data_IF_100105299757
#
_entry.id   IF_100105299757
#
_cell.length_a   1.000
_cell.length_b   1.000
_cell.length_c   1.000
_cell.angle_alpha   90.00
_cell.angle_beta   90.00
_cell.angle_gamma   90.00
#
_symmetry.space_group_name_H-M   'P 1'
#
loop_
_entity.id
_entity.type
_entity.pdbx_description
1 polymer ?
#
# COMPACT_ATOMS: atom_id res chain seq x y z
N UNK A 1 2.44 7.61 -1.65
CA UNK A 1 1.80 7.54 -3.00
C UNK A 1 0.79 8.81 -3.35
N UNK A 2 0.94 9.67 -2.54
CA UNK A 2 0.57 11.42 -3.06
C UNK A 2 0.66 11.74 -4.42
N UNK A 3 1.63 11.86 -5.05
CA UNK A 3 1.36 11.99 -6.27
C UNK A 3 1.18 11.50 -7.39
N UNK A 4 1.29 9.71 -7.00
CA UNK A 4 0.18 8.60 -7.87
C UNK A 4 -1.53 8.83 -8.04
N UNK A 5 -1.58 9.42 -6.38
CA UNK A 5 -3.04 9.40 -6.39
C UNK A 5 -3.59 10.75 -6.89
N UNK A 6 -3.00 11.46 -7.33
CA UNK A 6 -3.41 12.96 -8.13
C UNK A 6 -3.42 12.72 -9.39
N UNK A 7 -2.19 12.25 -9.84
CA UNK A 7 -2.45 11.64 -11.28
C UNK A 7 -3.55 11.17 -11.46
N UNK A 8 -3.98 9.92 -10.68
CA UNK A 8 -4.99 9.26 -11.05
C UNK A 8 -6.47 9.92 -10.79
N UNK A 9 -6.53 10.57 -10.30
CA UNK A 9 -7.40 11.41 -9.89
C UNK A 9 -7.71 12.52 -10.92
N UNK A 10 -6.57 13.07 -11.94
CA UNK A 10 -6.88 13.69 -12.77
C UNK A 10 -6.56 13.03 -13.93
N UNK A 11 -7.16 11.63 -14.32
CA UNK A 11 -6.86 10.60 -15.09
C UNK A 11 -5.86 10.99 -16.02
N UNK A 12 -4.25 11.49 -15.30
CA UNK A 12 -3.17 11.45 -16.04
C UNK A 12 -2.46 9.88 -15.73
N UNK A 13 -1.85 9.48 -17.32
CA UNK A 13 -0.94 8.52 -17.16
C UNK A 13 0.46 8.54 -16.83
N UNK A 14 0.88 8.31 -16.10
CA UNK A 14 2.61 8.37 -15.37
C UNK A 14 3.28 7.48 -15.64
N UNK A 15 5.11 8.45 -15.68
CA UNK A 15 6.20 7.43 -15.60
C UNK A 15 6.50 8.06 -14.11
N UNK A 16 7.25 6.72 -13.86
CA UNK A 16 7.47 6.57 -12.67
C UNK A 16 9.24 5.88 -12.15
N UNK A 17 9.28 7.73 -11.89
CA UNK A 17 11.33 6.98 -11.50
C UNK A 17 11.43 6.77 -9.91
N UNK A 18 11.01 5.89 -9.08
CA UNK A 18 11.30 5.28 -8.40
C UNK A 18 12.78 5.63 -7.28
N UNK A 19 12.45 6.39 -6.47
CA UNK A 19 13.75 6.88 -5.84
C UNK A 19 14.48 5.94 -4.56
N UNK A 20 13.75 6.19 -3.26
CA UNK A 20 13.31 5.17 -2.43
C UNK A 20 11.70 5.20 -1.97
N UNK A 21 11.77 3.89 -1.11
CA UNK A 21 11.00 3.88 0.08
C UNK A 21 9.76 3.47 -0.71
N UNK A 22 8.36 3.68 -0.33
CA UNK A 22 7.06 3.73 -0.98
C UNK A 22 6.96 3.68 -2.15
N UNK A 23 7.67 4.47 -2.60
CA UNK A 23 7.40 4.61 -4.22
C UNK A 23 7.71 3.72 -5.38
N UNK A 24 8.39 2.60 -5.04
CA UNK A 24 8.76 1.60 -5.93
C UNK A 24 7.57 0.76 -5.85
N UNK A 25 6.95 0.45 -4.75
CA UNK A 25 5.34 0.20 -4.24
C UNK A 25 4.33 0.65 -5.39
N UNK A 26 4.43 2.11 -5.11
CA UNK A 26 3.69 2.97 -5.80
C UNK A 26 3.65 2.59 -7.37
N UNK A 27 4.91 2.42 -7.85
CA UNK A 27 5.12 2.18 -9.14
C UNK A 27 4.52 1.14 -9.59
N UNK A 28 5.03 0.18 -9.02
CA UNK A 28 4.45 -1.27 -9.66
C UNK A 28 2.80 -1.10 -9.17
N UNK A 29 1.97 -0.30 -8.51
CA UNK A 29 0.88 0.04 -8.45
C UNK A 29 0.33 0.48 -9.70
N UNK A 30 0.82 1.37 -10.48
CA UNK A 30 0.76 2.06 -11.57
C UNK A 30 0.83 1.33 -12.79
N UNK A 31 2.22 0.39 -12.70
CA UNK A 31 2.36 -0.46 -13.67
C UNK A 31 1.65 -1.23 -13.90
N UNK A 32 1.16 -1.99 -12.59
CA UNK A 32 0.00 -3.30 -12.64
C UNK A 32 -1.21 -2.77 -13.40
N UNK A 33 -1.60 -1.91 -12.77
CA UNK A 33 -2.98 -1.09 -13.60
C UNK A 33 -3.17 -0.43 -15.21
N UNK A 34 -1.54 -0.55 -15.76
CA UNK A 34 -2.02 -0.22 -16.92
C UNK A 34 -1.87 1.04 -16.92
N UNK A 35 -1.81 2.40 -16.10
CA UNK A 35 -1.83 3.59 -16.28
C UNK A 35 -0.16 4.55 -16.39
N UNK A 36 0.55 3.62 -15.44
CA UNK A 36 1.94 4.01 -15.53
C UNK A 36 3.41 2.89 -15.90
N UNK A 37 4.32 3.94 -16.53
CA UNK A 37 5.49 2.73 -16.73
C UNK A 37 6.58 3.48 -15.34
N UNK A 38 7.39 2.18 -15.50
CA UNK A 38 8.57 2.13 -14.38
C UNK A 38 9.66 2.64 -15.23
N UNK A 39 10.60 3.33 -14.73
CA UNK A 39 11.59 3.98 -15.23
C UNK A 39 12.93 3.39 -14.17
N UNK A 40 13.59 2.73 -15.01
CA UNK A 40 15.14 2.24 -14.28
C UNK A 40 15.64 3.66 -13.59
N UNK A 41 15.98 4.22 -12.70
CA UNK A 41 16.79 4.87 -12.36
C UNK A 41 17.98 4.60 -12.46
N UNK A 42 18.85 4.11 -12.77
CA UNK A 42 20.24 3.72 -12.82
C UNK A 42 20.63 3.48 -14.51
N UNK A 43 19.57 3.36 -15.47
CA UNK A 43 19.54 2.93 -16.70
C UNK A 43 18.47 4.01 -17.87
N UNK A 44 18.33 4.71 -17.75
CA UNK A 44 17.82 6.30 -17.80
C UNK A 44 18.60 6.94 -18.96
N UNK A 45 18.55 7.02 -20.12
CA UNK A 45 19.10 8.23 -21.36
C UNK A 45 17.52 9.13 -21.33
N UNK A 46 18.26 10.16 -22.46
CA UNK A 46 17.27 11.17 -23.30
C UNK A 46 15.60 10.33 -23.75
N UNK A 47 16.96 9.42 -24.76
CA UNK A 47 16.18 9.17 -25.95
C UNK A 47 15.13 7.97 -25.29
N UNK A 48 15.33 7.38 -24.57
CA UNK A 48 14.50 6.18 -23.82
C UNK A 48 13.15 6.97 -23.04
N UNK A 49 13.27 8.12 -22.35
CA UNK A 49 12.36 9.14 -21.70
C UNK A 49 12.08 9.30 -22.71
N UNK A 50 12.24 9.80 -23.94
CA UNK A 50 11.27 10.50 -24.85
C UNK A 50 10.11 9.65 -25.80
N UNK A 51 11.32 8.47 -26.18
CA UNK A 51 10.43 7.23 -26.41
C UNK A 51 9.21 7.32 -25.78
N UNK A 52 8.93 7.15 -24.10
CA UNK A 52 8.23 6.80 -23.37
C UNK A 52 6.97 7.34 -23.39
N UNK A 53 7.66 9.13 -23.73
CA UNK A 53 7.12 10.27 -23.32
C UNK A 53 5.69 9.86 -24.76
N UNK A 54 6.75 9.88 -25.49
CA UNK A 54 5.57 9.88 -27.27
C UNK A 54 4.89 8.72 -27.19
N UNK A 55 4.61 7.45 -26.72
CA UNK A 55 4.41 6.27 -26.18
C UNK A 55 2.68 6.60 -25.20
N UNK A 56 2.94 7.44 -24.17
CA UNK A 56 1.69 7.56 -23.57
C UNK A 56 1.29 9.12 -23.71
N UNK A 57 1.82 9.62 -24.97
CA UNK A 57 1.14 11.05 -25.33
C UNK A 57 -0.14 10.00 -26.83
N UNK A 58 0.57 9.37 -27.57
CA UNK A 58 -0.24 8.56 -28.52
C UNK A 58 -0.76 7.17 -28.18
N UNK A 59 -0.65 6.76 -27.14
CA UNK A 59 -1.67 5.43 -26.57
C UNK A 59 -2.58 5.64 -26.02
N UNK A 60 -3.96 6.32 -26.22
CA UNK A 60 -5.17 6.15 -25.34
C UNK A 60 -5.38 5.49 -24.50
N UNK A 61 -4.92 4.19 -24.48
CA UNK A 61 -5.16 2.66 -23.64
C UNK A 61 -4.66 3.23 -22.23
N UNK A 62 -3.62 4.26 -22.12
CA UNK A 62 -3.20 4.68 -20.68
C UNK A 62 -4.07 5.74 -19.97
N UNK A 63 -4.91 6.85 -21.01
CA UNK A 63 -5.72 7.38 -19.95
C UNK A 63 -6.53 6.92 -20.23
N UNK A 64 -7.59 5.73 -20.76
CA UNK A 64 -8.14 5.03 -20.10
C UNK A 64 -8.38 4.31 -19.24
N UNK A 65 -7.17 3.87 -18.48
CA UNK A 65 -6.64 2.92 -17.35
C UNK A 65 -6.68 3.70 -16.32
N UNK A 66 -6.30 5.34 -16.79
CA UNK A 66 -6.06 6.25 -15.48
C UNK A 66 -7.70 6.71 -15.06
N UNK A 67 -8.06 6.76 -16.08
CA UNK A 67 -9.80 7.42 -15.97
C UNK A 67 -10.39 5.41 -14.98
N UNK A 68 -10.31 4.46 -15.08
CA UNK A 68 -10.79 3.45 -14.57
C UNK A 68 -9.82 3.60 -13.06
N UNK A 69 -8.50 3.54 -13.10
CA UNK A 69 -8.21 3.65 -11.56
C UNK A 69 -8.94 4.98 -10.76
N UNK A 70 -9.14 6.15 -11.66
CA UNK A 70 -10.38 7.19 -10.63
C UNK A 70 -11.54 6.39 -10.21
N UNK A 71 -12.25 5.61 -11.04
CA UNK A 71 -13.07 5.32 -10.57
C UNK A 71 -13.63 4.53 -9.31
N UNK A 72 -12.45 3.87 -9.61
CA UNK A 72 -11.96 2.88 -8.48
C UNK A 72 -11.67 3.68 -6.80
N UNK A 73 -10.79 4.91 -6.87
CA UNK A 73 -10.74 5.65 -6.33
C UNK A 73 -12.12 6.46 -5.70
N UNK A 74 -12.90 6.90 -6.66
CA UNK A 74 -14.12 7.72 -6.06
C UNK A 74 -15.09 6.63 -5.58
N UNK A 75 -14.65 5.40 -5.97
CA UNK A 75 -15.91 4.17 -5.45
C UNK A 75 -15.96 3.36 -4.05
N UNK A 76 -15.80 4.78 -3.46
CA UNK A 76 -15.80 4.98 -2.00
C UNK A 76 -17.37 4.93 -0.93
N UNK A 77 -18.19 3.92 -0.24
CA UNK A 77 -19.55 4.54 0.15
C UNK A 77 -19.35 5.79 0.90
N UNK A 78 -18.54 6.25 1.51
CA UNK A 78 -19.04 7.75 1.85
C UNK A 78 -17.46 8.86 0.99
N UNK A 79 -17.93 9.80 0.81
CA UNK A 79 -16.54 10.76 0.36
C UNK A 79 -15.72 11.02 1.49
N UNK A 80 -14.58 11.37 1.07
CA UNK A 80 -13.02 10.89 1.90
C UNK A 80 -13.27 12.13 3.08
N UNK A 81 -13.50 13.24 2.45
CA UNK A 81 -13.49 14.42 3.59
C UNK A 81 -15.08 14.25 4.67
N UNK A 82 -15.92 13.74 3.82
CA UNK A 82 -17.62 12.79 5.45
C UNK A 82 -16.78 11.79 6.09
N UNK A 83 -16.16 11.26 5.54
CA UNK A 83 -15.33 10.07 6.34
C UNK A 83 -14.28 10.02 7.17
N UNK A 84 -13.41 11.15 6.91
CA UNK A 84 -12.58 11.84 7.81
C UNK A 84 -13.22 12.47 8.54
N UNK A 85 -14.63 13.35 8.76
CA UNK A 85 -15.06 14.38 9.45
C UNK A 85 -15.93 13.39 10.49
N UNK A 86 -16.45 12.10 10.19
CA UNK A 86 -16.68 10.99 10.87
C UNK A 86 -16.25 10.18 11.46
N UNK A 87 -14.92 10.03 11.44
CA UNK A 87 -13.87 9.44 12.37
C UNK A 87 -13.80 10.37 13.17
N UNK A 88 -13.57 11.42 12.97
CA UNK A 88 -12.85 12.35 13.87
C UNK A 88 -14.22 12.77 14.92
N UNK A 89 -15.09 12.83 14.31
CA UNK A 89 -16.55 13.21 15.21
C UNK A 89 -16.66 11.96 16.26
N UNK A 90 -15.85 10.84 15.84
CA UNK A 90 -16.36 9.26 16.34
C UNK A 90 -15.42 9.40 17.47
N UNK A 91 -13.89 9.66 17.26
CA UNK A 91 -13.32 9.95 18.27
C UNK A 91 -13.20 10.89 19.28
N UNK A 92 -13.56 11.99 19.09
CA UNK A 92 -14.18 12.67 19.50
C UNK A 92 -15.45 12.40 20.79
N UNK A 93 -16.47 11.91 20.13
CA UNK A 93 -17.22 11.16 20.93
C UNK A 93 -17.14 10.40 22.22
N UNK A 94 -15.64 9.94 21.84
CA UNK A 94 -15.66 8.22 23.01
C UNK A 94 -14.21 8.99 23.46
N UNK A 95 -14.00 10.33 23.88
CA UNK A 95 -13.43 11.21 24.38
C UNK A 95 -11.98 10.76 24.02
N UNK A 96 -11.57 10.48 22.74
CA UNK A 96 -10.17 10.52 22.04
C UNK A 96 -9.88 8.93 22.14
N UNK A 97 -10.36 8.44 22.50
CA UNK A 97 -9.98 6.50 22.47
C UNK A 97 -11.34 5.93 21.32
N UNK A 98 -11.37 4.83 20.58
CA UNK A 98 -12.42 4.40 20.54
C UNK A 98 -12.93 3.09 21.82
N UNK A 99 -13.79 2.41 21.64
CA UNK A 99 -14.09 1.57 22.28
C UNK A 99 -13.11 0.38 22.30
N UNK A 100 -12.81 -0.58 23.30
CA UNK A 100 -11.70 -1.29 23.39
C UNK A 100 -11.89 -2.62 22.61
N UNK A 101 -12.99 -2.85 21.99
CA UNK A 101 -13.16 -3.63 21.12
C UNK A 101 -12.84 -3.40 19.39
N UNK A 102 -12.46 -2.37 19.40
CA UNK A 102 -12.03 -2.00 17.92
C UNK A 102 -10.58 -2.17 17.63
N UNK A 103 -9.73 -2.13 19.16
CA UNK A 103 -8.35 -2.40 19.06
C UNK A 103 -8.30 -3.95 18.89
N UNK A 104 -7.33 -4.08 18.14
CA UNK A 104 -6.80 -5.77 17.96
C UNK A 104 -6.23 -5.93 19.50
N UNK A 105 -6.27 -7.19 19.86
CA UNK A 105 -5.96 -7.81 20.77
C UNK A 105 -4.90 -7.89 20.91
N UNK A 106 -3.86 -7.75 19.81
CA UNK A 106 -2.29 -7.86 19.87
C UNK A 106 -1.50 -6.40 20.40
N UNK A 107 -2.58 -5.81 20.94
CA UNK A 107 -2.06 -4.66 21.30
C UNK A 107 -1.63 -4.84 23.54
N UNK A 108 -2.13 -5.65 23.53
CA UNK A 108 -2.11 -5.91 24.71
C UNK A 108 -1.70 -7.27 25.48
N UNK A 109 -0.41 -7.92 24.21
CA UNK A 109 -0.13 -9.20 24.57
C UNK A 109 1.47 -8.82 24.18
N UNK A 110 2.05 -9.68 24.92
CA UNK A 110 3.66 -9.42 24.53
C UNK A 110 4.28 -10.19 23.30
N UNK A 111 5.33 -9.81 22.87
CA UNK A 111 5.92 -10.61 22.01
C UNK A 111 6.36 -11.89 21.77
N UNK A 112 6.83 -12.64 23.21
CA UNK A 112 6.64 -14.09 22.99
C UNK A 112 5.15 -14.66 21.80
N UNK A 113 3.83 -13.90 22.96
CA UNK A 113 3.22 -14.53 22.42
C UNK A 113 2.42 -14.10 21.03
N UNK A 114 2.83 -12.95 21.20
CA UNK A 114 2.47 -11.68 19.60
C UNK A 114 2.91 -12.70 18.43
N UNK A 115 4.08 -13.00 18.27
CA UNK A 115 5.32 -14.07 17.37
C UNK A 115 5.09 -15.21 17.57
N UNK A 116 4.61 -16.27 18.92
CA UNK A 116 3.68 -17.47 19.09
C UNK A 116 5.31 -18.14 19.41
N UNK A 117 6.37 -17.93 19.74
CA UNK A 117 7.08 -18.19 20.33
C UNK A 117 7.60 -19.23 21.61
N UNK A 118 6.26 -18.96 22.03
CA UNK A 118 6.06 -19.85 23.36
C UNK A 118 5.60 -21.26 22.38
N UNK A 119 4.92 -21.23 21.45
CA UNK A 119 4.71 -22.21 20.81
C UNK A 119 5.39 -22.93 19.73
N UNK A 120 6.09 -22.28 18.76
CA UNK A 120 7.41 -22.63 18.10
C UNK A 120 8.43 -23.77 19.04
N UNK A 121 8.73 -22.73 20.18
CA UNK A 121 9.65 -23.28 20.64
C UNK A 121 9.35 -24.68 21.67
N UNK A 122 8.47 -24.86 21.56
CA UNK A 122 7.59 -26.49 22.45
C UNK A 122 7.77 -27.50 21.50
N UNK A 123 7.62 -27.49 20.31
CA UNK A 123 8.72 -28.91 19.44
C UNK A 123 10.28 -29.31 19.88
N UNK A 124 11.08 -28.16 19.61
CA UNK A 124 12.66 -28.58 20.03
C UNK A 124 12.85 -28.79 21.06
N UNK A 125 12.32 -28.22 21.98
CA UNK A 125 12.41 -28.17 23.59
C UNK A 125 11.67 -29.83 23.65
N UNK A 126 10.54 -30.33 23.29
CA UNK A 126 10.46 -31.65 23.46
C UNK A 126 10.97 -32.27 23.02
N UNK A 127 11.86 -32.50 21.80
CA UNK A 127 12.55 -33.39 21.16
C UNK A 127 13.72 -33.44 22.01
N UNK A 128 14.19 -32.22 22.19
CA UNK A 128 15.37 -32.28 23.74
C UNK A 128 15.27 -33.09 24.96
N UNK A 129 13.92 -32.72 25.16
CA UNK A 129 14.01 -33.49 26.11
C UNK A 129 13.91 -34.72 26.88
N UNK A 130 13.34 -35.39 25.20
CA UNK A 130 13.04 -36.93 24.95
C UNK A 130 14.74 -37.44 24.63
N UNK A 131 15.76 -36.82 24.51
CA UNK A 131 16.87 -36.97 23.99
C UNK A 131 17.49 -36.85 25.70
N UNK A 132 17.42 -36.43 26.39
CA UNK A 132 18.29 -36.38 27.42
C UNK A 132 17.40 -37.28 28.58
N UNK A 133 16.49 -38.30 28.40
CA UNK A 133 15.53 -39.12 29.14
C UNK A 133 16.11 -40.94 29.03
N UNK A 134 16.84 -40.87 27.64
CA UNK A 134 17.72 -42.00 27.06
C UNK A 134 18.66 -42.16 27.51
#
# INVERSE_FOLDING_TARGET
>A
MKSLKEAACAKIPVLCLPVFGEQVRNSWLAYHHGFGQIINKFNVTADYLLSLIHDKLNNPSYKQKAAKMKQYLEDAPIPSLQEGAFKIKRLIKYGGRMPEYFYTRSNNIDYIRYLNLDVILLIPFLIYFLLLIK
#
